data_IF_955854099186
#
_entry.id   IF_955854099186
#
_cell.length_a   1.000
_cell.length_b   1.000
_cell.length_c   1.000
_cell.angle_alpha   90.00
_cell.angle_beta   90.00
_cell.angle_gamma   90.00
#
_symmetry.space_group_name_H-M   'P 1'
#
loop_
_entity.id
_entity.type
_entity.pdbx_description
1 polymer ?
#
# COMPACT_ATOMS: atom_id res chain seq x y z
N UNK A 1 -9.45 7.13 -6.74
CA UNK A 1 -10.70 6.74 -5.40
C UNK A 1 -9.86 8.13 -4.37
N UNK A 2 -9.05 8.04 -4.23
CA UNK A 2 -7.98 8.68 -3.35
C UNK A 2 -6.96 9.24 -3.55
N UNK A 3 -6.39 10.44 -2.68
CA UNK A 3 -5.27 11.30 -3.12
C UNK A 3 -4.18 11.12 -2.13
N UNK A 4 -3.19 11.15 -2.18
CA UNK A 4 -1.98 11.26 -0.62
C UNK A 4 -1.16 11.89 -1.14
N UNK A 5 -0.92 12.61 0.36
CA UNK A 5 0.71 13.67 0.51
C UNK A 5 1.82 12.93 0.15
N UNK A 6 2.00 11.81 0.51
CA UNK A 6 3.00 11.21 0.66
C UNK A 6 3.27 10.63 -0.76
N UNK A 7 4.89 11.57 -0.95
CA UNK A 7 5.39 11.07 -2.53
C UNK A 7 6.89 9.91 -2.06
N UNK A 8 6.55 8.57 -2.49
CA UNK A 8 7.61 7.78 -2.56
C UNK A 8 8.62 8.08 -3.60
N UNK A 9 9.98 8.36 -3.37
CA UNK A 9 11.14 8.23 -4.57
C UNK A 9 10.93 7.18 -5.22
N UNK A 10 10.27 6.97 -6.61
CA UNK A 10 10.60 6.23 -7.73
C UNK A 10 11.19 6.94 -9.16
N UNK A 11 12.01 5.61 -9.79
CA UNK A 11 12.47 6.42 -11.32
C UNK A 11 11.18 6.98 -12.25
N UNK A 12 11.30 8.60 -12.43
CA UNK A 12 10.33 8.80 -13.77
C UNK A 12 11.09 9.33 -14.77
N UNK A 13 10.82 9.35 -15.56
CA UNK A 13 11.40 10.09 -16.55
C UNK A 13 11.61 11.55 -16.84
N UNK A 14 12.90 12.16 -16.74
CA UNK A 14 12.44 13.57 -17.05
C UNK A 14 11.47 14.16 -17.94
N UNK A 15 10.50 13.61 -19.15
CA UNK A 15 10.25 13.94 -19.85
C UNK A 15 8.40 13.92 -18.92
N UNK A 16 8.18 13.58 -17.92
CA UNK A 16 7.54 13.22 -17.51
C UNK A 16 6.66 14.76 -16.82
N UNK A 17 5.69 15.40 -17.10
CA UNK A 17 5.35 16.65 -17.08
C UNK A 17 4.38 17.35 -15.72
N UNK A 18 3.96 16.20 -14.88
CA UNK A 18 2.93 16.13 -13.89
C UNK A 18 3.63 16.08 -12.62
N UNK A 19 3.27 16.98 -11.88
CA UNK A 19 4.05 17.03 -10.30
C UNK A 19 3.47 15.86 -9.84
N UNK A 20 2.24 15.06 -9.71
CA UNK A 20 1.45 14.09 -9.44
C UNK A 20 1.30 12.29 -10.10
N UNK A 21 0.81 11.43 -9.85
CA UNK A 21 1.08 10.55 -10.94
C UNK A 21 0.10 9.50 -10.10
N UNK A 22 -0.29 8.39 -10.74
CA UNK A 22 -1.40 6.92 -10.20
C UNK A 22 -1.11 6.03 -10.30
N UNK A 23 -1.45 5.64 -8.93
CA UNK A 23 -1.15 4.39 -8.45
C UNK A 23 -2.02 2.97 -8.38
N UNK A 24 -1.98 1.96 -8.21
CA UNK A 24 -3.20 1.07 -8.00
C UNK A 24 -3.05 0.72 -6.06
N UNK A 25 -2.07 1.50 -5.39
CA UNK A 25 -1.89 1.61 -4.34
C UNK A 25 -2.24 2.94 -3.28
N UNK A 26 -2.34 2.91 -2.70
CA UNK A 26 -2.94 4.22 -1.62
C UNK A 26 -1.64 4.07 -0.31
N UNK A 27 -1.68 5.78 -0.31
CA UNK A 27 -0.39 5.45 1.41
C UNK A 27 -1.25 6.19 2.14
N UNK A 28 -1.36 5.75 3.09
CA UNK A 28 -1.68 6.24 4.65
C UNK A 28 -1.77 7.79 5.02
N UNK A 29 -0.34 8.11 5.07
CA UNK A 29 0.06 9.55 5.16
C UNK A 29 -0.73 10.94 4.31
N UNK A 30 -1.16 11.69 4.64
CA UNK A 30 -1.63 12.69 4.14
C UNK A 30 -3.10 12.19 3.59
N UNK A 31 -3.66 11.03 3.46
CA UNK A 31 -4.31 10.63 3.01
C UNK A 31 -6.23 11.21 2.94
N UNK A 32 -6.53 11.64 1.45
CA UNK A 32 -7.90 11.97 1.51
C UNK A 32 -8.97 11.27 0.69
N UNK A 33 -9.63 11.53 0.77
CA UNK A 33 -11.04 10.53 -0.20
C UNK A 33 -12.56 11.24 0.04
N UNK A 34 -13.09 11.11 -1.86
CA UNK A 34 -14.20 11.48 -1.58
C UNK A 34 -15.18 10.83 -1.18
N UNK A 35 -16.24 11.55 -0.52
CA UNK A 35 -17.36 10.77 0.29
C UNK A 35 -18.28 9.73 -0.18
N UNK A 36 -18.61 9.85 -1.52
CA UNK A 36 -18.59 8.39 -2.29
C UNK A 36 -18.16 7.06 -2.28
N UNK A 37 -16.73 7.18 -2.25
CA UNK A 37 -15.75 6.14 -2.08
C UNK A 37 -15.53 5.85 -0.51
N UNK A 38 -15.64 6.41 0.09
CA UNK A 38 -15.55 6.17 1.61
C UNK A 38 -16.99 5.60 2.27
N UNK A 39 -18.20 6.29 1.61
CA UNK A 39 -19.66 5.46 1.63
C UNK A 39 -19.13 3.99 0.85
N UNK A 40 -18.82 3.43 -0.14
CA UNK A 40 -18.32 2.31 -0.42
C UNK A 40 -17.25 1.23 0.30
N UNK A 41 -16.12 1.83 0.95
CA UNK A 41 -15.33 1.45 1.99
C UNK A 41 -16.22 0.94 3.05
N UNK A 42 -17.09 1.92 3.39
CA UNK A 42 -18.01 1.37 5.03
C UNK A 42 -18.62 0.74 4.56
N UNK A 43 -19.50 0.46 3.28
CA UNK A 43 -20.34 -0.93 3.27
C UNK A 43 -19.77 -1.78 2.75
N UNK A 44 -18.29 -2.02 2.32
CA UNK A 44 -17.50 -3.41 1.92
C UNK A 44 -17.38 -4.25 2.91
N UNK A 45 -17.93 -5.33 2.82
CA UNK A 45 -17.81 -6.53 3.24
C UNK A 45 -16.48 -7.09 3.65
N UNK A 46 -15.97 -7.13 4.06
CA UNK A 46 -14.53 -7.49 4.87
C UNK A 46 -14.36 -9.01 4.81
N UNK A 47 -14.39 -9.82 3.44
CA UNK A 47 -14.00 -11.50 3.55
C UNK A 47 -12.80 -11.77 3.42
N UNK A 48 -12.04 -12.00 4.17
CA UNK A 48 -10.49 -12.20 4.22
C UNK A 48 -9.87 -13.63 3.06
N UNK A 49 -11.21 -14.63 3.49
CA UNK A 49 -11.25 -15.66 2.62
C UNK A 49 -11.52 -15.81 1.47
N UNK A 50 -12.03 -14.77 0.70
CA UNK A 50 -12.64 -14.86 -0.66
C UNK A 50 -11.12 -14.09 -1.05
N UNK A 51 -10.13 -12.96 -0.30
CA UNK A 51 -9.36 -12.72 -1.29
C UNK A 51 -8.23 -13.34 -0.84
N UNK A 52 -8.14 -14.13 0.35
CA UNK A 52 -7.14 -15.01 0.03
C UNK A 52 -6.87 -16.03 -0.20
N UNK A 53 -7.83 -17.06 -1.07
CA UNK A 53 -8.14 -18.21 -1.43
C UNK A 53 -8.63 -18.28 -2.75
N UNK A 54 -9.29 -17.14 -3.39
CA UNK A 54 -10.01 -17.12 -5.01
C UNK A 54 -8.31 -16.38 -5.73
N UNK A 55 -8.11 -17.11 -5.98
CA UNK A 55 -7.02 -17.14 -7.37
C UNK A 55 -6.79 -15.68 -7.76
N UNK A 56 -7.92 -15.34 -8.65
CA UNK A 56 -8.36 -14.03 -9.41
C UNK A 56 -8.23 -12.74 -8.21
N UNK A 57 -8.49 -13.07 -7.12
CA UNK A 57 -8.85 -12.20 -6.27
C UNK A 57 -7.20 -11.73 -5.58
N UNK A 58 -6.39 -13.12 -4.92
CA UNK A 58 -4.88 -12.70 -4.85
C UNK A 58 -4.23 -12.02 -6.04
N UNK A 59 -3.93 -12.38 -7.25
CA UNK A 59 -3.25 -11.75 -8.37
C UNK A 59 -3.76 -10.35 -7.88
N UNK A 60 -5.04 -9.82 -8.16
CA UNK A 60 -5.57 -8.52 -7.84
C UNK A 60 -5.02 -7.87 -6.87
N UNK A 61 -5.03 -8.19 -5.89
CA UNK A 61 -4.58 -8.01 -4.41
C UNK A 61 -3.05 -7.82 -4.55
N UNK A 62 -2.15 -8.70 -5.27
CA UNK A 62 -0.61 -8.69 -5.50
C UNK A 62 -0.40 -7.65 -6.19
N UNK A 63 -1.70 -7.48 -7.56
CA UNK A 63 -1.36 -5.82 -8.10
C UNK A 63 -1.09 -4.40 -7.71
N UNK A 64 -1.57 -4.63 -6.59
CA UNK A 64 -1.21 -3.08 -5.55
C UNK A 64 0.21 -3.44 -4.70
N UNK A 65 0.94 -4.57 -4.45
CA UNK A 65 2.33 -4.86 -3.77
C UNK A 65 2.11 -6.37 -3.47
N UNK A 66 3.12 -6.93 -3.46
CA UNK A 66 3.68 -8.31 -2.91
C UNK A 66 3.71 -8.11 -1.22
N UNK A 67 3.82 -7.33 -0.47
CA UNK A 67 3.80 -7.49 0.38
C UNK A 67 2.14 -7.15 1.08
N UNK A 68 1.15 -6.90 0.53
CA UNK A 68 -0.05 -6.95 0.95
C UNK A 68 -0.81 -8.70 1.04
N UNK A 69 -0.37 -9.36 0.51
CA UNK A 69 -0.71 -10.78 0.19
C UNK A 69 -0.32 -11.17 1.40
N UNK A 70 0.99 -10.59 2.31
CA UNK A 70 1.38 -11.03 3.71
C UNK A 70 0.64 -9.96 4.84
N UNK A 71 0.12 -8.82 4.42
CA UNK A 71 -0.13 -8.16 5.29
C UNK A 71 -2.30 -8.47 5.61
N UNK A 72 -2.38 -8.73 4.05
CA UNK A 72 -3.97 -9.59 4.24
C UNK A 72 -3.76 -11.03 5.33
N UNK A 73 -3.16 -11.34 5.33
CA UNK A 73 -2.86 -12.87 5.86
C UNK A 73 -2.31 -12.81 7.61
N UNK A 74 -1.60 -11.65 7.95
CA UNK A 74 -1.47 -11.28 9.25
C UNK A 74 -3.16 -11.09 10.12
N UNK A 75 -3.69 -10.06 8.98
CA UNK A 75 -4.98 -9.18 9.63
C UNK A 75 -6.12 -10.18 9.45
N UNK A 76 -6.30 -11.62 8.77
CA UNK A 76 -7.11 -12.37 9.12
C UNK A 76 -6.90 -13.40 10.16
N UNK A 77 -5.40 -13.57 10.07
CA UNK A 77 -5.13 -14.26 11.78
C UNK A 77 -5.37 -13.07 13.27
N UNK A 78 -5.79 -12.18 12.90
CA UNK A 78 -5.32 -11.01 14.10
C UNK A 78 -4.12 -10.67 14.54
N UNK A 79 -2.92 -11.11 14.03
CA UNK A 79 -1.57 -10.93 14.35
C UNK A 79 -1.25 -9.33 14.23
N UNK A 80 -2.20 -8.71 13.24
CA UNK A 80 -1.73 -7.44 12.78
C UNK A 80 -3.04 -7.07 12.20
N UNK A 81 -3.69 -5.88 12.89
CA UNK A 81 -5.08 -5.40 12.16
C UNK A 81 -4.18 -3.92 11.18
N UNK A 82 -4.83 -3.66 9.97
CA UNK A 82 -4.56 -2.70 8.90
C UNK A 82 -5.62 -2.76 7.93
N UNK A 83 -6.57 -1.69 8.66
CA UNK A 83 -7.24 -0.46 7.83
C UNK A 83 -6.82 -0.56 6.38
N UNK A 84 -5.72 -0.20 6.34
CA UNK A 84 -4.59 0.47 4.88
C UNK A 84 -4.59 -0.99 3.82
N UNK A 85 -4.49 -2.05 4.18
CA UNK A 85 -4.68 -2.86 3.31
C UNK A 85 -6.49 -3.36 2.73
N UNK A 86 -7.53 -3.09 3.33
CA UNK A 86 -8.91 -2.91 3.13
C UNK A 86 -9.07 -1.60 2.15
N UNK A 87 -8.46 -0.32 2.63
CA UNK A 87 -8.49 0.37 1.75
C UNK A 87 -8.19 0.27 0.40
N UNK A 88 -6.85 -0.47 0.29
CA UNK A 88 -6.37 -0.52 -0.95
C UNK A 88 -6.94 -1.92 -1.79
N UNK A 89 -7.82 -2.38 -0.70
CA UNK A 89 -8.48 -3.56 -1.48
C UNK A 89 -9.60 -2.99 -2.18
N UNK A 90 -9.90 -1.86 -1.61
CA UNK A 90 -11.49 -1.42 -2.14
C UNK A 90 -10.81 -0.24 -3.23
N UNK A 91 -9.79 0.13 -3.26
CA UNK A 91 -9.47 0.64 -4.71
C UNK A 91 -8.86 -0.47 -5.99
N UNK A 92 -9.00 -1.57 -5.45
CA UNK A 92 -8.11 -2.45 -6.35
C UNK A 92 -9.49 -3.24 -6.88
N UNK A 93 -10.57 -3.35 -6.14
CA UNK A 93 -11.66 -4.02 -6.75
C UNK A 93 -12.71 -2.64 -7.16
N UNK A 94 -12.58 -2.10 -7.13
CA UNK A 94 -13.08 -1.09 -7.82
C UNK A 94 -12.12 -0.45 -9.28
N UNK A 95 -11.48 -1.19 -9.40
CA UNK A 95 -10.18 -0.37 -10.59
C UNK A 95 -9.92 1.09 -10.45
N UNK A 96 -10.03 1.05 -9.02
CA UNK A 96 -9.37 2.75 -8.75
C UNK A 96 -7.94 3.24 -8.54
N UNK A 97 -7.93 4.19 -9.29
CA UNK A 97 -6.36 4.68 -8.37
C UNK A 97 -6.46 5.60 -7.31
N UNK A 98 -4.98 5.83 -6.98
CA UNK A 98 -4.17 6.56 -5.77
C UNK A 98 -3.56 7.95 -6.25
N UNK A 99 -4.15 8.96 -5.98
CA UNK A 99 -3.02 9.97 -7.18
C UNK A 99 -1.63 10.40 -5.56
N UNK A 100 -0.67 10.40 -5.99
CA UNK A 100 0.66 10.50 -5.37
C UNK A 100 1.65 11.86 -5.89
N UNK A 101 1.92 12.42 -4.90
CA UNK A 101 2.78 13.37 -5.80
C UNK A 101 4.03 13.17 -5.82
N UNK A 102 4.58 13.41 -6.81
CA UNK A 102 6.43 13.10 -6.74
C UNK A 102 7.19 13.20 -5.55
N UNK A 103 6.95 14.70 -5.13
CA UNK A 103 7.54 14.90 -3.86
C UNK A 103 6.78 15.14 -2.78
N UNK A 104 7.27 14.11 -1.53
CA UNK A 104 6.47 14.27 -0.61
C UNK A 104 5.82 15.67 0.06
N UNK A 105 4.34 15.75 0.32
CA UNK A 105 3.76 16.81 0.74
C UNK A 105 3.79 16.74 2.48
N UNK A 106 4.21 15.77 2.85
CA UNK A 106 4.07 15.12 4.26
C UNK A 106 4.97 14.40 4.83
N UNK A 107 5.27 14.94 6.05
CA UNK A 107 6.58 14.16 6.90
C UNK A 107 5.82 13.09 8.09
N UNK A 108 6.50 12.11 8.02
CA UNK A 108 5.88 11.55 9.21
C UNK A 108 7.44 11.53 10.35
N UNK A 109 7.17 12.31 11.54
CA UNK A 109 7.90 12.68 12.52
C UNK A 109 7.69 11.63 13.59
N UNK A 110 7.58 10.11 13.14
CA UNK A 110 7.21 9.24 14.16
C UNK A 110 8.34 8.43 13.74
N UNK A 111 9.53 8.99 12.94
CA UNK A 111 10.70 8.29 12.30
C UNK A 111 11.92 8.72 13.22
N UNK A 112 11.89 9.56 14.42
CA UNK A 112 13.10 10.04 15.18
C UNK A 112 12.72 8.64 16.59
N UNK A 113 11.79 7.59 16.75
CA UNK A 113 11.48 6.59 16.94
C UNK A 113 10.45 6.63 18.12
N UNK A 114 9.58 7.92 18.46
CA UNK A 114 8.74 8.22 18.94
C UNK A 114 6.93 7.21 18.79
N UNK A 115 6.95 6.93 17.24
CA UNK A 115 6.02 6.58 16.29
C UNK A 115 5.57 4.72 16.65
N UNK A 116 4.82 4.20 16.87
CA UNK A 116 4.10 2.61 17.21
C UNK A 116 4.57 2.16 16.45
N UNK A 117 4.61 2.46 14.96
CA UNK A 117 5.60 1.46 14.00
C UNK A 117 6.48 1.86 13.24
N UNK A 118 7.31 3.16 13.76
CA UNK A 118 8.69 2.96 12.92
C UNK A 118 9.82 2.95 13.79
N UNK A 119 10.82 2.75 13.00
CA UNK A 119 12.05 2.29 13.98
C UNK A 119 13.01 3.86 13.48
N UNK A 120 14.08 4.15 14.47
CA UNK A 120 14.93 4.94 14.08
C UNK A 120 15.89 5.22 12.46
N UNK A 121 15.92 5.73 11.87
CA UNK A 121 16.47 5.53 10.59
C UNK A 121 16.32 5.29 9.61
N UNK A 122 14.57 4.76 9.53
CA UNK A 122 14.01 4.87 8.43
C UNK A 122 14.22 5.81 7.15
N UNK A 123 15.48 5.55 6.29
CA UNK A 123 15.19 6.53 5.24
C UNK A 123 14.00 6.73 4.41
N UNK A 124 13.25 7.39 4.64
CA UNK A 124 11.89 7.98 3.90
C UNK A 124 12.05 9.63 3.84
N UNK A 125 11.37 9.59 2.18
CA UNK A 125 11.78 11.51 1.74
C UNK A 125 10.85 12.27 2.85
N UNK A 126 12.27 12.66 2.94
CA UNK A 126 11.14 14.42 4.06
C UNK A 126 10.34 15.42 2.91
N UNK A 127 9.75 15.68 3.63
CA UNK A 127 8.49 16.95 2.90
C UNK A 127 10.05 17.96 2.45
N UNK A 128 9.49 18.81 1.53
CA UNK A 128 10.48 20.11 1.54
C UNK A 128 8.89 21.37 2.00
N UNK A 129 8.90 21.59 2.93
CA UNK A 129 8.01 22.64 3.51
C UNK A 129 7.37 23.36 2.25
N UNK A 130 8.34 23.63 0.98
CA UNK A 130 7.56 25.07 0.55
C UNK A 130 7.29 24.17 -1.31
N UNK A 131 6.88 22.94 -1.13
CA UNK A 131 6.46 22.43 -2.53
C UNK A 131 4.94 22.75 -2.55
N UNK A 132 4.74 23.99 -3.56
CA UNK A 132 3.78 24.29 -4.88
C UNK A 132 3.31 22.69 -5.68
N UNK A 133 2.08 22.47 -5.34
CA UNK A 133 2.12 21.33 -6.95
C UNK A 133 1.35 22.87 -7.97
N UNK A 134 2.16 22.69 -9.13
CA UNK A 134 2.14 23.42 -10.55
C UNK A 134 1.53 22.89 -11.54
N UNK A 135 1.90 21.70 -11.54
CA UNK A 135 1.64 21.07 -12.93
C UNK A 135 0.52 20.09 -12.73
N UNK A 136 -0.72 20.46 -12.38
CA UNK A 136 -1.73 19.76 -12.36
C UNK A 136 -2.23 18.75 -14.33
N UNK A 137 -2.55 17.36 -13.11
CA UNK A 137 -2.89 16.97 -14.32
C UNK A 137 -4.30 17.01 -14.71
N UNK A 138 -4.48 17.57 -16.02
CA UNK A 138 -5.73 17.95 -16.73
C UNK A 138 -6.86 16.61 -16.88
N UNK A 139 -6.06 15.77 -17.08
CA UNK A 139 -6.85 14.41 -17.89
C UNK A 139 -5.68 13.28 -16.80
N UNK A 140 -6.92 12.52 -16.78
CA UNK A 140 -6.21 11.05 -15.78
C UNK A 140 -5.49 10.32 -16.86
N UNK A 141 -4.06 10.51 -16.40
CA UNK A 141 -2.97 9.85 -17.16
C UNK A 141 -2.03 8.67 -15.88
N UNK A 142 -2.70 7.36 -16.21
CA UNK A 142 -2.03 6.09 -16.12
C UNK A 142 -0.46 5.70 -16.65
N UNK A 143 0.02 5.19 -15.86
CA UNK A 143 1.96 4.70 -17.06
C UNK A 143 2.13 3.42 -15.90
N UNK A 144 1.99 2.13 -16.52
CA UNK A 144 1.90 0.96 -15.62
C UNK A 144 3.67 1.45 -15.33
N UNK A 145 4.09 1.74 -16.46
CA UNK A 145 5.80 1.69 -15.90
C UNK A 145 6.13 2.94 -14.46
N UNK A 146 5.57 3.52 -14.27
CA UNK A 146 5.33 4.46 -13.02
C UNK A 146 4.67 3.56 -12.15
N UNK A 147 3.91 3.18 -11.93
CA UNK A 147 2.97 1.79 -11.41
C UNK A 147 4.33 0.35 -11.00
N UNK A 148 4.79 0.49 -12.33
CA UNK A 148 5.64 -0.87 -11.39
C UNK A 148 7.23 -0.22 -10.72
N UNK A 149 7.39 0.81 -11.16
CA UNK A 149 8.53 1.22 -10.05
C UNK A 149 8.04 1.61 -8.69
N UNK A 150 6.73 1.91 -9.19
CA UNK A 150 6.05 2.44 -7.26
C UNK A 150 5.91 0.72 -6.69
N UNK A 151 5.94 0.40 -7.18
CA UNK A 151 5.01 -1.60 -6.72
C UNK A 151 6.48 -1.73 -6.26
N UNK A 152 8.13 -1.74 -7.06
CA UNK A 152 9.17 -2.42 -6.29
C UNK A 152 9.76 -1.67 -4.87
N UNK A 153 9.14 -0.38 -4.65
CA UNK A 153 9.33 -0.49 -3.15
C UNK A 153 8.55 -1.85 -2.31
N UNK A 154 7.61 -2.03 -2.38
CA UNK A 154 6.95 -3.30 -1.84
C UNK A 154 6.74 -4.56 -2.24
N UNK A 155 8.09 -4.82 -2.74
CA UNK A 155 8.72 -6.26 -3.15
C UNK A 155 9.26 -6.74 -1.86
N UNK A 156 8.87 -8.27 -1.55
CA UNK A 156 9.38 -8.86 -0.29
C UNK A 156 10.11 -9.75 -0.69
N UNK A 157 11.20 -10.36 0.24
CA UNK A 157 12.02 -11.32 -0.07
C UNK A 157 11.43 -12.66 -1.13
N UNK A 158 12.18 -13.09 -1.97
CA UNK A 158 11.19 -14.21 -2.87
C UNK A 158 10.87 -15.20 -1.83
N UNK A 159 11.66 -15.43 -1.14
CA UNK A 159 11.20 -16.70 -0.46
C UNK A 159 9.62 -16.49 0.53
N UNK A 160 10.02 -15.08 1.13
CA UNK A 160 8.69 -14.97 1.91
C UNK A 160 7.14 -14.70 0.86
N UNK A 161 8.01 -14.42 -0.53
CA UNK A 161 6.37 -14.16 -1.32
C UNK A 161 5.87 -15.44 -1.68
N UNK A 162 6.94 -16.54 -2.11
CA UNK A 162 6.66 -17.79 -2.22
C UNK A 162 5.70 -18.56 -0.69
N UNK A 163 6.23 -18.08 0.43
CA UNK A 163 5.55 -18.75 1.31
C UNK A 163 4.13 -18.34 1.69
N UNK A 164 3.77 -17.29 1.50
CA UNK A 164 2.11 -16.66 1.48
C UNK A 164 1.28 -16.58 0.23
N UNK A 165 2.48 -16.97 -0.59
CA UNK A 165 1.60 -16.86 -2.15
C UNK A 165 1.13 -18.72 -2.40
N UNK A 166 1.81 -19.83 -1.65
CA UNK A 166 2.11 -21.11 -2.30
C UNK A 166 1.36 -22.11 -0.91
N UNK A 167 1.71 -21.42 0.67
CA UNK A 167 1.24 -22.20 1.21
C UNK A 167 -0.32 -22.46 1.82
N UNK A 168 -1.08 -23.41 2.58
CA UNK A 168 -2.10 -23.36 2.94
C UNK A 168 -2.31 -22.29 4.04
N UNK A 169 -2.80 -21.49 4.01
CA UNK A 169 -3.46 -21.02 5.70
C UNK A 169 -3.35 -21.28 6.78
N UNK A 170 -3.56 -22.95 7.14
CA UNK A 170 -3.34 -23.44 8.55
C UNK A 170 -1.95 -23.56 8.61
N UNK A 171 -1.32 -24.00 7.51
CA UNK A 171 0.65 -24.05 7.74
C UNK A 171 0.92 -22.55 8.01
N UNK A 172 0.49 -21.43 7.31
CA UNK A 172 0.96 -19.80 7.71
C UNK A 172 0.17 -19.85 9.61
N UNK A 173 -0.32 -20.43 9.59
CA UNK A 173 -1.01 -19.63 10.83
C UNK A 173 0.06 -20.49 11.63
N UNK A 174 0.39 -21.80 11.48
CA UNK A 174 1.05 -22.46 12.63
C UNK A 174 2.28 -21.93 13.36
N UNK A 175 3.08 -21.68 11.60
CA UNK A 175 4.37 -20.91 11.45
C UNK A 175 4.59 -20.05 11.86
N UNK A 176 3.61 -18.44 12.27
CA UNK A 176 3.26 -17.78 12.72
C UNK A 176 3.05 -17.73 14.69
N UNK A 177 2.31 -18.94 14.73
CA UNK A 177 2.32 -19.06 15.98
C UNK A 177 3.59 -19.69 16.61
N UNK A 178 4.38 -20.27 16.15
CA UNK A 178 5.59 -21.21 16.12
C UNK A 178 6.86 -19.78 16.58
N UNK A 179 6.68 -18.97 15.81
CA UNK A 179 7.38 -17.63 15.74
C UNK A 179 7.10 -16.51 16.85
N UNK A 180 5.68 -16.57 17.25
CA UNK A 180 5.72 -15.80 18.15
C UNK A 180 5.98 -16.47 19.53
N UNK A 181 5.83 -17.94 19.67
CA UNK A 181 6.53 -18.64 20.78
C UNK A 181 8.17 -18.16 21.28
N UNK A 182 8.73 -18.83 19.76
CA UNK A 182 10.35 -18.44 19.97
C UNK A 182 10.78 -17.35 19.92
N UNK A 183 9.92 -15.91 20.45
CA UNK A 183 10.57 -14.71 20.62
C UNK A 183 10.23 -14.38 22.23
N UNK A 184 9.81 -15.33 23.09
CA UNK A 184 9.90 -15.61 24.11
C UNK A 184 10.76 -16.14 24.83
#
# INVERSE_FOLDING_TARGET
>A
MNITGFGTKIKISKKYKYDCYLTKRSMSWGQGSWRRVWKKFSLMKKNHKDILLKINNKKKLISGGQDLLRTMTLDYFKFAESIQVWWIWNILQNNGYSINPIRSLVDNIGYDGTGYHSKVGDNFPKSSANIKIRKKMKKIYYSEIINNEFRKKFEIKKFTFRLFNSLPLYILYLLFLLKKITKI
#
